data_IF_395693567855
#
_entry.id   IF_395693567855
#
_cell.length_a   1.000
_cell.length_b   1.000
_cell.length_c   1.000
_cell.angle_alpha   90.00
_cell.angle_beta   90.00
_cell.angle_gamma   90.00
#
_symmetry.space_group_name_H-M   'P 1'
#
loop_
_entity.id
_entity.type
_entity.pdbx_description
1 polymer ?
#
# COMPACT_ATOMS: atom_id res chain seq x y z
N UNK A 1 -26.07 -43.19 20.59
CA UNK A 1 -24.98 -42.70 20.31
C UNK A 1 -23.93 -42.90 18.74
N UNK A 2 -24.34 -44.01 18.38
CA UNK A 2 -23.65 -44.69 17.13
C UNK A 2 -24.69 -43.36 15.63
N UNK A 3 -26.07 -43.40 16.18
CA UNK A 3 -26.33 -42.37 14.97
C UNK A 3 -25.81 -40.64 14.87
N UNK A 4 -25.26 -40.28 16.04
CA UNK A 4 -24.69 -39.18 16.25
C UNK A 4 -23.25 -38.83 15.75
N UNK A 5 -22.61 -40.03 16.04
CA UNK A 5 -21.18 -40.22 15.24
C UNK A 5 -21.06 -40.26 14.19
N UNK A 6 -22.51 -41.30 13.17
CA UNK A 6 -22.70 -41.23 11.89
C UNK A 6 -23.07 -40.36 11.11
N UNK A 7 -23.92 -39.13 11.80
CA UNK A 7 -24.20 -37.85 11.47
C UNK A 7 -23.03 -36.55 11.98
N UNK A 8 -21.99 -36.95 12.62
CA UNK A 8 -20.80 -36.00 12.56
C UNK A 8 -20.20 -36.46 11.77
N UNK A 9 -20.05 -37.91 11.19
CA UNK A 9 -18.95 -38.33 10.15
C UNK A 9 -19.28 -37.84 9.15
N UNK A 10 -20.44 -37.75 8.82
CA UNK A 10 -21.17 -37.38 7.58
C UNK A 10 -21.64 -36.10 7.53
N UNK A 11 -21.85 -35.07 8.53
CA UNK A 11 -21.54 -33.67 8.37
C UNK A 11 -20.35 -32.80 8.64
N UNK A 12 -19.54 -33.76 9.09
CA UNK A 12 -18.12 -33.30 8.88
C UNK A 12 -16.88 -32.84 8.16
N UNK A 13 -17.36 -33.49 6.76
CA UNK A 13 -17.26 -33.66 5.51
C UNK A 13 -18.28 -32.51 5.40
N UNK A 14 -19.24 -32.08 5.23
CA UNK A 14 -19.53 -31.04 5.32
C UNK A 14 -19.02 -29.49 5.62
N UNK A 15 -19.29 -29.46 6.74
CA UNK A 15 -18.43 -28.44 7.53
C UNK A 15 -17.00 -28.21 6.98
N UNK A 16 -15.73 -28.97 6.62
CA UNK A 16 -14.58 -29.01 5.59
C UNK A 16 -15.26 -28.33 4.61
N UNK A 17 -16.45 -29.20 3.42
CA UNK A 17 -16.29 -28.56 2.36
C UNK A 17 -16.49 -26.85 2.38
N UNK A 18 -17.60 -26.34 2.95
CA UNK A 18 -17.81 -25.32 3.32
C UNK A 18 -17.06 -24.35 3.80
N UNK A 19 -16.02 -24.87 4.74
CA UNK A 19 -14.63 -23.86 5.86
C UNK A 19 -13.78 -23.71 4.63
N UNK A 20 -13.60 -24.72 3.67
CA UNK A 20 -12.57 -24.39 2.61
C UNK A 20 -13.35 -23.40 1.33
N UNK A 21 -14.14 -23.69 0.92
CA UNK A 21 -15.21 -22.95 0.14
C UNK A 21 -15.24 -21.64 0.42
N UNK A 22 -15.73 -21.18 1.29
CA UNK A 22 -15.92 -19.43 2.14
C UNK A 22 -14.41 -18.93 2.45
N UNK A 23 -13.20 -19.99 2.84
CA UNK A 23 -11.81 -19.26 2.90
C UNK A 23 -11.61 -18.93 1.26
N UNK A 24 -11.53 -19.85 0.34
CA UNK A 24 -11.00 -19.79 -0.68
C UNK A 24 -11.99 -18.67 -1.80
N UNK A 25 -13.43 -18.66 -1.43
CA UNK A 25 -14.12 -17.23 -1.65
C UNK A 25 -13.57 -16.51 -0.95
N UNK A 26 -12.44 -15.88 -0.11
CA UNK A 26 -11.77 -14.86 -0.03
C UNK A 26 -12.23 -14.32 1.93
N UNK A 27 -13.19 -15.00 2.64
CA UNK A 27 -13.40 -14.93 4.21
C UNK A 27 -12.13 -15.10 4.68
N UNK A 28 -12.01 -14.36 5.91
CA UNK A 28 -10.51 -14.45 6.55
C UNK A 28 -10.77 -15.92 7.81
N UNK A 29 -11.25 -16.84 7.14
CA UNK A 29 -10.80 -17.96 8.16
C UNK A 29 -10.16 -19.00 7.76
N UNK A 30 -9.39 -19.47 8.43
CA UNK A 30 -8.64 -20.54 8.57
C UNK A 30 -9.38 -22.19 8.47
N UNK A 31 -9.06 -22.27 7.01
CA UNK A 31 -9.02 -23.45 7.01
C UNK A 31 -8.44 -25.02 7.06
N UNK A 32 -7.13 -24.64 6.83
CA UNK A 32 -5.69 -25.22 6.62
C UNK A 32 -5.77 -26.21 8.63
N UNK A 33 -6.16 -25.69 9.70
CA UNK A 33 -5.80 -25.92 10.77
C UNK A 33 -7.44 -27.23 10.72
N UNK A 34 -8.16 -26.41 10.23
CA UNK A 34 -9.69 -27.39 10.22
C UNK A 34 -9.65 -28.86 9.71
N UNK A 35 -8.82 -28.50 8.57
CA UNK A 35 -8.11 -30.10 7.28
C UNK A 35 -7.31 -30.64 8.06
N UNK A 36 -6.40 -30.29 9.36
CA UNK A 36 -5.34 -30.89 9.87
C UNK A 36 -6.09 -31.89 11.12
N UNK A 37 -7.18 -31.07 11.95
CA UNK A 37 -8.00 -31.89 12.66
C UNK A 37 -8.73 -32.95 12.27
N UNK A 38 -9.65 -32.34 11.04
CA UNK A 38 -10.36 -33.35 10.66
C UNK A 38 -9.31 -34.83 9.42
N UNK A 39 -8.20 -34.67 9.21
CA UNK A 39 -7.13 -35.34 9.04
C UNK A 39 -6.78 -36.64 10.10
N UNK A 40 -6.59 -35.73 11.27
CA UNK A 40 -6.03 -36.85 12.15
C UNK A 40 -7.60 -37.46 13.02
N UNK A 41 -8.75 -37.04 12.81
CA UNK A 41 -10.05 -37.55 13.47
C UNK A 41 -10.22 -39.23 12.60
N UNK A 42 -9.15 -39.09 11.30
CA UNK A 42 -9.88 -39.63 9.87
C UNK A 42 -8.74 -40.31 9.73
N UNK A 43 -7.76 -40.31 10.38
CA UNK A 43 -6.36 -40.80 9.82
C UNK A 43 -6.73 -42.48 9.94
N UNK A 44 -7.21 -43.36 10.81
CA UNK A 44 -6.93 -44.60 11.14
C UNK A 44 -7.84 -45.40 9.77
N UNK A 45 -8.46 -44.18 8.67
CA UNK A 45 -9.22 -44.99 7.88
C UNK A 45 -8.62 -44.48 6.35
N UNK A 46 -8.19 -45.15 5.24
CA UNK A 46 -7.61 -44.95 4.28
C UNK A 46 -8.93 -44.27 3.09
N UNK A 47 -9.77 -44.67 3.10
CA UNK A 47 -11.08 -44.27 2.40
C UNK A 47 -11.65 -42.86 2.56
N UNK A 48 -11.83 -43.13 3.82
CA UNK A 48 -12.34 -41.73 4.15
C UNK A 48 -10.92 -40.00 4.29
N UNK A 49 -10.13 -40.49 4.28
CA UNK A 49 -8.77 -39.77 3.82
C UNK A 49 -8.84 -39.60 2.27
N UNK A 50 -9.43 -40.09 1.28
CA UNK A 50 -8.98 -40.20 0.18
C UNK A 50 -10.59 -39.08 -0.04
N UNK A 51 -11.44 -38.97 0.36
CA UNK A 51 -12.80 -38.45 0.50
C UNK A 51 -13.08 -37.11 1.13
N UNK A 52 -12.21 -37.08 2.46
CA UNK A 52 -11.95 -35.67 2.92
C UNK A 52 -10.95 -34.77 1.94
N UNK A 53 -10.05 -35.43 1.36
CA UNK A 53 -9.05 -34.70 0.05
C UNK A 53 -9.70 -34.13 -1.00
N UNK A 54 -10.36 -35.17 -1.47
CA UNK A 54 -11.61 -34.76 -2.89
C UNK A 54 -12.43 -34.07 -2.68
N UNK A 55 -13.68 -34.20 -1.33
CA UNK A 55 -14.46 -32.99 -1.10
C UNK A 55 -13.92 -31.54 -0.70
N UNK A 56 -12.47 -31.57 0.01
CA UNK A 56 -11.90 -30.24 0.03
C UNK A 56 -11.33 -29.47 -1.25
N UNK A 57 -10.58 -30.51 -2.13
CA UNK A 57 -10.27 -30.13 -3.12
C UNK A 57 -11.14 -29.89 -4.49
N UNK A 58 -12.55 -30.22 -4.21
CA UNK A 58 -13.68 -29.66 -4.86
C UNK A 58 -13.87 -28.52 -4.92
N UNK A 59 -13.93 -28.25 -3.57
CA UNK A 59 -14.65 -27.30 -2.48
C UNK A 59 -13.84 -26.04 -3.11
N UNK A 60 -12.52 -26.06 -3.17
CA UNK A 60 -11.13 -25.16 -3.39
C UNK A 60 -11.31 -24.64 -4.89
N UNK A 61 -12.01 -26.15 -5.53
CA UNK A 61 -11.62 -25.69 -7.56
C UNK A 61 -13.06 -24.99 -7.52
N UNK A 62 -14.32 -24.98 -6.74
CA UNK A 62 -15.24 -24.18 -7.15
C UNK A 62 -15.18 -22.77 -6.82
N UNK A 63 -14.23 -22.48 -5.69
CA UNK A 63 -14.23 -20.98 -5.94
C UNK A 63 -13.38 -20.58 -6.09
N UNK A 64 -12.42 -21.25 -6.77
CA UNK A 64 -11.21 -20.91 -7.99
C UNK A 64 -11.56 -20.31 -9.20
N UNK A 65 -12.58 -21.68 -9.50
CA UNK A 65 -13.48 -21.09 -10.88
C UNK A 65 -14.11 -20.06 -10.96
N UNK A 66 -14.80 -19.71 -10.03
CA UNK A 66 -15.66 -18.17 -9.60
C UNK A 66 -14.69 -17.10 -9.84
N UNK A 67 -13.39 -17.26 -8.96
CA UNK A 67 -12.89 -16.40 -9.29
C UNK A 67 -12.06 -15.83 -11.01
N UNK A 68 -11.39 -17.15 -11.42
CA UNK A 68 -11.38 -16.97 -12.58
C UNK A 68 -11.91 -16.59 -13.54
N UNK A 69 -13.22 -16.77 -14.09
CA UNK A 69 -14.39 -16.49 -14.48
C UNK A 69 -14.73 -15.34 -14.34
N UNK A 70 -14.86 -14.75 -12.72
CA UNK A 70 -14.89 -13.63 -12.67
C UNK A 70 -13.83 -12.58 -13.34
N UNK A 71 -12.76 -13.31 -13.33
CA UNK A 71 -11.70 -12.36 -13.54
C UNK A 71 -11.38 -12.33 -15.61
N UNK A 72 -11.75 -13.27 -16.00
CA UNK A 72 -12.27 -13.41 -17.75
C UNK A 72 -13.74 -12.36 -17.30
N UNK A 73 -14.81 -12.39 -17.16
CA UNK A 73 -15.55 -11.27 -17.56
C UNK A 73 -15.73 -10.21 -17.29
N UNK A 74 -15.00 -9.80 -16.02
CA UNK A 74 -14.86 -8.33 -15.51
C UNK A 74 -13.13 -7.61 -15.81
N UNK A 75 -12.40 -8.32 -15.87
CA UNK A 75 -10.87 -7.87 -16.25
C UNK A 75 -10.48 -7.70 -14.87
N UNK A 76 -9.37 -6.56 -15.07
CA UNK A 76 -8.55 -5.58 -14.27
C UNK A 76 -9.57 -4.97 -13.15
N UNK A 77 -11.12 -5.03 -13.11
CA UNK A 77 -12.13 -4.14 -12.14
C UNK A 77 -12.50 -5.04 -11.27
N UNK A 78 -12.16 -6.68 -11.62
CA UNK A 78 -12.23 -7.75 -10.07
C UNK A 78 -10.87 -7.63 -9.46
N UNK A 79 -9.59 -7.08 -9.96
CA UNK A 79 -7.97 -7.20 -9.01
C UNK A 79 -8.61 -5.65 -8.65
N UNK A 80 -9.09 -4.74 -8.88
CA UNK A 80 -9.13 -3.22 -8.02
C UNK A 80 -10.03 -3.33 -6.84
N UNK A 81 -11.05 -4.36 -7.18
CA UNK A 81 -12.24 -4.38 -5.73
C UNK A 81 -11.29 -5.88 -4.90
N UNK A 82 -10.84 -6.77 -5.32
CA UNK A 82 -9.77 -7.38 -4.45
C UNK A 82 -9.05 -6.60 -3.59
N UNK A 83 -7.81 -6.41 -4.35
CA UNK A 83 -7.16 -5.19 -3.98
C UNK A 83 -7.41 -3.91 -3.21
N UNK A 84 -8.75 -3.32 -2.88
CA UNK A 84 -9.22 -2.40 -2.80
C UNK A 84 -9.04 -2.51 -1.23
N UNK A 85 -9.05 -3.48 -0.36
CA UNK A 85 -8.78 -4.24 1.21
C UNK A 85 -6.98 -3.55 1.54
N UNK A 86 -6.75 -3.75 0.47
CA UNK A 86 -4.53 -3.82 0.71
C UNK A 86 -4.66 -2.46 0.75
N UNK A 87 -3.94 -2.22 1.83
CA UNK A 87 -2.94 -0.86 2.15
C UNK A 87 -2.54 -0.27 1.32
N UNK A 88 -1.86 -0.68 -0.11
CA UNK A 88 -1.80 -0.28 -1.57
C UNK A 88 -2.09 -0.82 -2.75
N UNK A 89 -3.49 -0.51 -3.20
CA UNK A 89 -4.28 -1.57 -4.27
C UNK A 89 -3.28 -1.57 -5.94
N UNK A 90 -2.23 -0.86 -5.90
CA UNK A 90 -1.68 -0.85 -6.85
C UNK A 90 -0.22 -1.66 -6.78
N UNK A 91 0.42 -1.86 -5.57
CA UNK A 91 1.43 -2.58 -5.07
C UNK A 91 1.04 -4.37 -5.13
N UNK A 92 -0.24 -4.07 -5.00
CA UNK A 92 -1.02 -5.70 -4.86
C UNK A 92 -1.23 -6.33 -6.05
N UNK A 93 -1.81 -4.75 -7.45
CA UNK A 93 -2.07 -6.01 -8.52
C UNK A 93 -0.48 -5.99 -9.04
N UNK A 94 0.56 -5.19 -9.27
CA UNK A 94 1.79 -5.17 -9.65
C UNK A 94 2.31 -6.09 -9.24
N UNK A 95 2.47 -6.57 -8.01
CA UNK A 95 2.97 -7.39 -7.20
C UNK A 95 2.78 -9.05 -7.95
N UNK A 96 1.48 -9.09 -7.81
CA UNK A 96 0.99 -10.43 -8.59
C UNK A 96 0.98 -10.50 -9.90
N UNK A 97 0.81 -9.31 -10.67
CA UNK A 97 1.37 -9.30 -12.19
C UNK A 97 2.76 -9.61 -12.11
N UNK A 98 3.29 -9.23 -11.53
CA UNK A 98 5.04 -9.67 -11.59
C UNK A 98 5.12 -11.23 -11.52
N UNK A 99 4.36 -11.38 -10.36
CA UNK A 99 4.87 -12.86 -10.21
C UNK A 99 4.43 -14.24 -11.11
N UNK A 100 3.20 -13.36 -11.61
CA UNK A 100 2.34 -14.36 -12.69
C UNK A 100 2.94 -14.19 -13.76
N UNK A 101 3.65 -12.96 -14.81
CA UNK A 101 4.56 -13.12 -15.48
C UNK A 101 6.15 -13.71 -15.38
N UNK A 102 6.18 -13.71 -14.19
CA UNK A 102 7.49 -14.57 -14.17
C UNK A 102 7.26 -16.18 -14.15
N UNK A 103 6.42 -16.85 -13.54
CA UNK A 103 5.99 -17.64 -12.94
C UNK A 103 4.79 -18.59 -13.71
N UNK A 104 3.94 -17.70 -14.47
CA UNK A 104 2.43 -18.08 -15.33
C UNK A 104 1.60 -19.02 -14.51
N UNK A 105 1.04 -20.05 -15.06
CA UNK A 105 -0.01 -20.56 -14.13
C UNK A 105 1.00 -21.62 -13.31
N UNK A 106 2.17 -21.94 -13.26
CA UNK A 106 2.83 -22.75 -12.02
C UNK A 106 2.39 -21.92 -11.05
N UNK A 107 2.49 -20.61 -10.70
CA UNK A 107 2.35 -19.97 -9.85
C UNK A 107 0.89 -20.46 -8.76
N UNK A 108 0.36 -21.05 -9.51
CA UNK A 108 -0.60 -21.59 -8.53
C UNK A 108 -0.97 -22.75 -7.58
N UNK A 109 0.56 -23.61 -8.04
CA UNK A 109 0.66 -24.41 -6.96
C UNK A 109 1.31 -24.06 -5.69
N UNK A 110 1.52 -22.84 -5.77
CA UNK A 110 1.91 -22.73 -4.38
C UNK A 110 0.74 -21.26 -3.42
N UNK A 111 0.02 -21.06 -4.16
CA UNK A 111 -0.64 -20.05 -4.04
C UNK A 111 -1.91 -19.78 -3.00
N UNK A 112 -1.85 -21.22 -2.59
CA UNK A 112 -3.15 -21.61 -1.61
C UNK A 112 -2.11 -21.52 -0.48
N UNK A 113 -0.71 -21.31 -0.10
CA UNK A 113 -0.13 -21.28 1.02
C UNK A 113 -0.02 -19.92 1.69
N UNK A 114 -0.28 -18.97 0.41
CA UNK A 114 0.00 -17.55 0.60
C UNK A 114 -1.39 -16.89 1.11
N UNK A 115 -1.88 -16.74 2.14
CA UNK A 115 -3.59 -15.76 2.55
C UNK A 115 -3.58 -14.66 1.73
N UNK A 116 -5.09 -14.78 1.12
CA UNK A 116 -5.46 -13.71 0.17
C UNK A 116 -4.26 -13.92 -1.53
N UNK A 117 -3.32 -14.63 -1.58
CA UNK A 117 -2.83 -14.85 -3.11
C UNK A 117 -3.51 -15.74 -3.73
N UNK A 118 -3.95 -16.33 -3.31
CA UNK A 118 -5.03 -17.89 -3.88
C UNK A 118 -5.74 -17.09 -5.06
N UNK A 119 -6.89 -16.23 -4.49
CA UNK A 119 -7.91 -15.61 -4.86
C UNK A 119 -7.43 -14.75 -5.70
N UNK A 120 -6.72 -13.95 -5.62
CA UNK A 120 -5.84 -12.85 -6.55
C UNK A 120 -5.43 -13.32 -8.08
N UNK A 121 -4.48 -14.78 -7.38
CA UNK A 121 -3.65 -15.59 -8.37
C UNK A 121 -4.91 -16.42 -9.65
N UNK A 122 -6.17 -16.68 -9.15
CA UNK A 122 -7.03 -17.49 -9.47
C UNK A 122 -7.82 -16.78 -10.38
N UNK A 123 -7.95 -14.90 -10.17
CA UNK A 123 -8.76 -13.65 -10.56
C UNK A 123 -7.79 -13.50 -11.54
N UNK A 124 -6.79 -13.54 -11.45
CA UNK A 124 -5.36 -12.67 -13.10
C UNK A 124 -5.14 -14.10 -14.05
N UNK A 125 -5.07 -15.32 -13.32
CA UNK A 125 -5.05 -16.42 -14.29
C UNK A 125 -6.33 -16.60 -15.41
N UNK A 126 -7.47 -15.74 -15.27
CA UNK A 126 -8.72 -15.14 -15.74
C UNK A 126 -8.74 -14.00 -16.65
N UNK A 127 -8.14 -12.79 -15.83
CA UNK A 127 -7.78 -11.54 -16.70
C UNK A 127 -7.03 -11.84 -17.93
N UNK A 128 -5.60 -12.72 -17.43
CA UNK A 128 -4.72 -12.63 -18.33
C UNK A 128 -5.05 -13.54 -19.82
N UNK A 129 -6.16 -14.50 -19.80
CA UNK A 129 -6.42 -15.73 -20.61
C UNK A 129 -5.97 -17.07 -20.78
N UNK A 130 -5.31 -17.60 -19.42
CA UNK A 130 -4.90 -18.36 -19.37
C UNK A 130 -6.15 -19.48 -19.39
N UNK A 131 -5.52 -20.41 -20.62
CA UNK A 131 -6.81 -21.89 -20.66
C UNK A 131 -7.22 -21.99 -19.78
N UNK A 132 -8.81 -22.52 -19.35
CA UNK A 132 -9.46 -22.83 -18.56
C UNK A 132 -9.03 -24.81 -18.33
N UNK A 133 -8.28 -25.15 -19.28
CA UNK A 133 -7.87 -26.51 -18.87
C UNK A 133 -6.15 -26.20 -17.95
N UNK A 134 -5.65 -24.96 -18.53
CA UNK A 134 -4.30 -25.16 -18.08
C UNK A 134 -4.58 -24.39 -16.74
N UNK A 135 -5.34 -24.16 -16.29
CA UNK A 135 -6.20 -22.93 -14.95
C UNK A 135 -5.94 -24.19 -14.04
N UNK A 136 -7.00 -25.22 -14.34
CA UNK A 136 -7.81 -26.16 -13.65
C UNK A 136 -6.80 -27.25 -13.18
N UNK A 137 -6.01 -27.67 -14.08
CA UNK A 137 -4.69 -28.36 -13.93
C UNK A 137 -3.70 -28.07 -12.98
N UNK A 138 -2.82 -26.83 -13.24
CA UNK A 138 -2.76 -25.99 -12.14
C UNK A 138 -2.91 -25.74 -11.02
N UNK A 139 -4.58 -25.58 -10.93
CA UNK A 139 -4.93 -25.53 -9.65
C UNK A 139 -5.26 -26.57 -8.93
N UNK A 140 -5.57 -27.60 -9.15
CA UNK A 140 -6.11 -28.78 -9.25
C UNK A 140 -4.51 -29.24 -8.26
N UNK A 141 -3.56 -29.02 -8.72
CA UNK A 141 -2.09 -29.77 -8.05
C UNK A 141 -2.08 -28.61 -6.76
N UNK A 142 -2.18 -27.69 -6.82
CA UNK A 142 -2.16 -26.59 -5.72
C UNK A 142 -2.91 -27.31 -5.04
N UNK A 143 -4.16 -27.15 -5.14
CA UNK A 143 -5.15 -27.82 -4.44
C UNK A 143 -4.81 -29.31 -3.35
N UNK A 144 -4.04 -30.32 -4.00
CA UNK A 144 -3.85 -31.59 -3.68
C UNK A 144 -2.65 -30.90 -3.00
N UNK A 145 -1.70 -30.37 -3.74
CA UNK A 145 0.00 -30.68 -2.48
C UNK A 145 -0.85 -29.74 -1.19
N UNK A 146 -1.78 -28.80 -1.21
CA UNK A 146 -2.12 -28.04 0.16
C UNK A 146 -3.02 -28.65 0.73
N UNK A 147 -4.22 -29.40 0.24
CA UNK A 147 -4.92 -30.30 0.92
C UNK A 147 -4.40 -31.56 1.46
N UNK A 148 -3.51 -31.76 0.52
CA UNK A 148 -3.02 -33.08 0.96
C UNK A 148 -1.87 -33.14 2.07
N UNK A 149 -1.22 -31.77 2.11
CA UNK A 149 -0.15 -31.40 2.93
C UNK A 149 -0.76 -31.53 4.86
N UNK A 150 -1.89 -30.89 4.89
CA UNK A 150 -2.61 -30.79 6.01
C UNK A 150 -3.05 -31.40 6.28
N UNK A 151 -3.83 -33.01 5.54
CA UNK A 151 -4.12 -34.12 5.75
C UNK A 151 -3.63 -34.76 6.14
N UNK A 152 -2.50 -34.66 5.63
CA UNK A 152 -1.12 -35.91 6.10
C UNK A 152 -0.64 -35.57 6.86
N UNK A 153 -0.66 -33.92 7.27
CA UNK A 153 -0.20 -33.89 8.89
C UNK A 153 -0.82 -34.24 9.96
N UNK A 154 -2.30 -33.92 9.73
CA UNK A 154 -3.31 -34.77 10.55
C UNK A 154 -3.22 -36.30 10.66
N UNK A 155 -3.22 -36.77 10.09
CA UNK A 155 -3.18 -38.43 9.82
C UNK A 155 -1.80 -38.88 10.54
N UNK A 156 -0.76 -38.36 10.65
CA UNK A 156 0.81 -38.49 11.03
C UNK A 156 0.30 -38.57 12.39
N UNK A 157 -0.70 -37.83 12.68
CA UNK A 157 -0.26 -37.26 14.55
C UNK A 157 -1.69 -37.99 15.08
N UNK A 158 -2.51 -38.84 14.30
CA UNK A 158 -4.15 -39.66 14.52
C UNK A 158 -4.00 -40.94 15.72
N UNK A 159 -2.40 -41.40 16.03
CA UNK A 159 -2.41 -42.28 17.43
C UNK A 159 -2.23 -41.79 18.21
N UNK A 160 -2.25 -40.08 18.93
CA UNK A 160 -1.45 -39.51 19.85
C UNK A 160 -3.03 -38.10 19.94
N UNK A 161 -4.02 -38.40 19.65
CA UNK A 161 -5.01 -37.43 19.72
C UNK A 161 -4.93 -36.57 21.19
N UNK A 162 -4.83 -37.07 22.29
CA UNK A 162 -4.45 -36.01 23.19
C UNK A 162 -3.27 -35.06 22.80
N UNK A 163 -2.17 -35.57 22.94
CA UNK A 163 -1.38 -34.68 22.87
C UNK A 163 -1.33 -33.62 21.45
N UNK A 164 -2.17 -34.12 20.40
CA UNK A 164 -1.83 -33.59 19.25
C UNK A 164 -3.14 -31.93 19.46
N UNK A 165 -3.93 -32.25 20.22
CA UNK A 165 -4.65 -31.23 20.65
C UNK A 165 -3.88 -30.04 21.59
N UNK A 166 -3.17 -30.29 22.38
CA UNK A 166 -2.38 -29.59 22.92
C UNK A 166 -1.03 -29.22 22.01
N UNK A 167 -0.64 -29.74 21.34
CA UNK A 167 0.71 -28.86 20.30
C UNK A 167 -0.26 -28.44 19.17
N UNK A 168 -1.67 -28.83 19.00
CA UNK A 168 -1.81 -27.34 18.26
C UNK A 168 -2.14 -26.19 18.52
N UNK A 169 -2.97 -26.26 19.96
CA UNK A 169 -3.37 -24.86 20.94
C UNK A 169 -1.91 -24.23 20.80
N UNK A 170 -0.73 -25.39 21.17
CA UNK A 170 0.47 -24.57 21.33
C UNK A 170 0.99 -23.57 20.22
N UNK A 171 0.66 -24.88 18.94
CA UNK A 171 1.20 -24.02 17.30
C UNK A 171 0.58 -23.45 17.27
N UNK A 172 -0.87 -23.12 17.44
CA UNK A 172 -1.63 -22.09 16.92
C UNK A 172 -1.37 -21.03 17.86
N UNK A 173 -0.99 -20.88 19.20
CA UNK A 173 -0.74 -20.20 19.99
C UNK A 173 0.45 -19.32 19.77
N UNK A 174 1.73 -19.99 19.37
CA UNK A 174 2.93 -19.67 18.63
C UNK A 174 2.64 -19.19 17.43
N UNK A 175 1.73 -19.49 16.67
CA UNK A 175 1.62 -19.37 15.19
C UNK A 175 1.34 -17.71 15.13
N UNK A 176 -0.36 -17.72 16.31
CA UNK A 176 -0.81 -16.27 16.18
C UNK A 176 0.84 -15.58 17.00
N UNK A 177 0.54 -15.60 17.96
CA UNK A 177 2.36 -14.87 18.46
C UNK A 177 3.13 -14.48 17.94
N UNK A 178 3.78 -15.53 16.67
CA UNK A 178 4.68 -15.24 15.70
C UNK A 178 4.35 -13.93 14.81
N UNK A 179 3.48 -14.17 14.38
CA UNK A 179 2.19 -13.32 13.33
C UNK A 179 2.24 -11.67 13.84
N UNK A 180 1.64 -12.05 15.42
CA UNK A 180 1.36 -10.46 16.12
C UNK A 180 2.91 -9.81 15.98
N UNK A 181 4.03 -11.28 16.57
CA UNK A 181 5.80 -10.21 16.57
C UNK A 181 5.97 -9.80 15.66
N UNK A 182 5.51 -10.59 14.41
CA UNK A 182 5.88 -10.16 12.71
C UNK A 182 5.58 -8.96 12.49
N UNK A 183 3.75 -8.90 13.01
CA UNK A 183 3.12 -7.71 12.62
C UNK A 183 3.55 -6.09 13.74
N UNK A 184 4.00 -6.86 14.61
CA UNK A 184 4.30 -5.39 15.90
C UNK A 184 5.75 -4.88 15.02
N UNK A 185 7.07 -5.90 14.61
CA UNK A 185 8.09 -5.57 14.46
C UNK A 185 8.07 -4.95 13.17
N UNK A 186 6.99 -4.80 11.70
CA UNK A 186 7.24 -4.48 10.48
C UNK A 186 6.15 -3.22 11.22
N UNK A 187 5.46 -2.79 11.84
CA UNK A 187 5.13 -1.95 12.35
C UNK A 187 6.15 -0.83 13.18
N UNK A 188 6.37 -1.87 13.90
CA UNK A 188 8.06 -0.66 14.41
C UNK A 188 8.94 -0.06 13.60
N UNK A 189 8.88 -1.22 12.96
CA UNK A 189 10.33 -0.81 11.84
C UNK A 189 10.25 0.33 10.76
N UNK A 190 8.43 0.14 10.52
CA UNK A 190 7.62 1.35 9.49
C UNK A 190 7.76 2.44 10.32
N UNK A 191 7.42 2.49 11.80
CA UNK A 191 6.99 3.37 12.53
C UNK A 191 9.08 4.37 12.88
N UNK A 192 10.30 3.50 13.06
CA UNK A 192 10.82 4.12 12.85
C UNK A 192 11.63 4.61 11.88
N UNK A 193 11.49 4.31 10.83
CA UNK A 193 11.94 4.32 9.29
C UNK A 193 11.30 6.19 9.16
N UNK A 194 10.01 5.58 9.82
CA UNK A 194 9.34 6.97 9.27
C UNK A 194 9.88 8.10 10.66
N UNK A 195 10.34 7.88 12.02
CA UNK A 195 10.57 8.81 12.78
C UNK A 195 12.15 9.12 12.42
N UNK A 196 12.88 8.47 12.18
CA UNK A 196 14.06 8.47 11.75
C UNK A 196 14.46 9.83 10.52
N UNK A 197 13.72 9.33 9.87
CA UNK A 197 13.41 10.37 8.52
C UNK A 197 13.10 11.76 9.04
N UNK A 198 11.63 11.69 9.82
CA UNK A 198 11.43 13.35 10.60
C UNK A 198 12.08 13.43 11.40
N UNK A 199 13.03 12.84 12.23
CA UNK A 199 14.32 13.49 13.36
C UNK A 199 15.12 14.20 12.20
N UNK A 200 15.61 13.32 11.21
CA UNK A 200 16.67 14.11 10.64
C UNK A 200 16.61 15.64 10.18
N UNK A 201 15.33 15.61 9.52
CA UNK A 201 14.54 16.85 8.61
C UNK A 201 14.70 17.97 10.14
N UNK A 202 14.45 17.44 11.31
CA UNK A 202 14.93 18.84 11.87
C UNK A 202 15.80 19.90 12.18
N UNK A 203 15.23 20.73 11.51
CA UNK A 203 16.17 22.01 11.24
C UNK A 203 15.30 23.28 11.79
N UNK A 204 15.79 24.14 11.90
CA UNK A 204 15.08 25.54 12.18
C UNK A 204 14.16 25.92 10.97
N UNK A 205 13.02 26.47 11.30
CA UNK A 205 11.77 26.83 10.23
C UNK A 205 11.94 28.03 10.34
N UNK A 206 11.59 29.01 9.43
CA UNK A 206 11.01 30.13 9.43
C UNK A 206 9.91 30.56 9.67
N UNK A 207 8.60 31.35 9.94
CA UNK A 207 7.56 31.52 9.98
C UNK A 207 7.29 32.37 8.70
N UNK A 208 6.16 32.71 8.27
CA UNK A 208 5.33 33.37 7.32
C UNK A 208 5.75 34.94 7.45
N UNK A 209 5.46 35.49 8.92
CA UNK A 209 5.74 36.58 9.55
C UNK A 209 6.82 37.04 9.55
N UNK A 210 8.13 36.20 9.82
CA UNK A 210 9.37 36.51 10.07
C UNK A 210 9.83 36.42 8.47
N UNK A 211 9.48 36.09 7.54
CA UNK A 211 9.76 35.94 6.18
C UNK A 211 9.16 37.53 5.68
N UNK A 212 8.25 37.49 5.50
CA UNK A 212 7.31 38.71 5.25
C UNK A 212 7.99 40.05 5.92
N UNK A 213 8.48 39.76 7.45
CA UNK A 213 9.07 41.34 8.00
C UNK A 213 10.31 41.50 7.84
N UNK A 214 10.86 40.34 6.93
CA UNK A 214 12.25 40.44 6.41
C UNK A 214 12.71 41.33 5.17
N UNK A 215 11.50 40.56 4.15
CA UNK A 215 10.81 41.22 2.74
C UNK A 215 10.52 42.76 3.08
N UNK A 216 9.79 43.25 4.24
CA UNK A 216 9.65 44.75 4.41
C UNK A 216 10.46 45.68 4.96
N UNK A 217 11.32 44.95 5.18
CA UNK A 217 12.77 45.41 5.53
C UNK A 217 14.26 45.86 4.66
N UNK A 218 13.61 45.12 3.59
CA UNK A 218 14.45 45.36 2.16
C UNK A 218 15.46 43.93 2.20
N UNK A 219 15.42 42.93 3.21
CA UNK A 219 16.15 41.79 3.40
C UNK A 219 15.39 40.76 2.34
N UNK A 220 16.29 40.45 1.46
CA UNK A 220 15.28 39.70 0.68
C UNK A 220 16.23 38.10 0.40
N UNK A 221 16.04 37.12 1.61
CA UNK A 221 16.81 35.83 1.44
C UNK A 221 16.16 34.91 0.05
N UNK A 222 17.03 34.14 -0.89
CA UNK A 222 16.74 33.76 -1.87
C UNK A 222 15.13 32.25 -1.59
N UNK A 223 14.25 32.55 -2.40
CA UNK A 223 13.05 31.64 -2.19
C UNK A 223 13.16 30.91 -3.15
N UNK A 224 12.99 29.75 -2.80
CA UNK A 224 13.06 28.16 -3.37
C UNK A 224 11.64 27.43 -3.27
N UNK A 225 11.10 27.35 -4.36
CA UNK A 225 10.34 26.56 -4.79
C UNK A 225 10.71 25.11 -5.21
N UNK A 226 9.42 24.00 -4.17
CA UNK A 226 10.48 22.74 -4.30
C UNK A 226 9.03 21.74 -4.98
N UNK A 227 7.96 22.57 -5.09
CA UNK A 227 6.86 21.92 -5.76
C UNK A 227 6.57 21.54 -7.56
N UNK A 228 5.79 20.82 -7.44
CA UNK A 228 5.70 20.76 -9.13
C UNK A 228 6.01 21.88 -10.24
N UNK A 229 6.08 22.06 -11.31
CA UNK A 229 6.02 23.03 -12.20
C UNK A 229 4.46 23.66 -12.74
N UNK A 230 3.83 22.79 -12.64
CA UNK A 230 2.17 23.00 -13.12
C UNK A 230 1.73 24.19 -11.53
N UNK A 231 1.97 23.80 -10.12
CA UNK A 231 1.63 24.14 -9.15
C UNK A 231 2.72 25.71 -8.80
N UNK A 232 4.12 25.76 -9.23
CA UNK A 232 4.82 27.27 -9.46
C UNK A 232 4.60 27.61 -9.84
N UNK A 233 3.55 27.57 -11.91
CA UNK A 233 2.97 28.45 -12.46
C UNK A 233 1.39 29.18 -12.18
N UNK A 234 1.06 28.56 -10.82
CA UNK A 234 -0.36 28.58 -10.58
C UNK A 234 -0.30 30.02 -9.85
N UNK A 235 0.90 29.68 -9.04
CA UNK A 235 1.18 30.68 -7.97
C UNK A 235 1.75 30.19 -6.91
N UNK A 236 3.01 31.17 -6.63
CA UNK A 236 3.81 31.16 -6.56
C UNK A 236 4.37 32.63 -5.04
N UNK A 237 5.69 32.20 -4.11
CA UNK A 237 5.80 33.52 -3.68
C UNK A 237 6.54 34.52 -4.17
N UNK A 238 6.48 35.59 -4.07
CA UNK A 238 7.61 36.87 -5.08
C UNK A 238 8.75 36.44 -5.12
N UNK A 239 9.12 36.60 -6.38
CA UNK A 239 10.61 36.06 -6.74
C UNK A 239 11.45 34.76 -6.02
N UNK A 240 9.88 34.04 -6.33
CA UNK A 240 10.71 32.16 -5.68
C UNK A 240 10.89 31.53 -6.77
N UNK A 241 12.25 30.87 -7.27
CA UNK A 241 12.78 30.22 -8.03
C UNK A 241 12.22 28.52 -7.94
N UNK A 242 12.02 28.36 -9.07
CA UNK A 242 11.82 26.81 -8.90
C UNK A 242 12.96 25.72 -8.91
N UNK A 243 12.60 25.23 -7.79
CA UNK A 243 14.09 23.85 -7.68
C UNK A 243 13.90 23.00 -8.74
N UNK A 244 12.99 22.73 -9.32
CA UNK A 244 12.76 21.66 -10.44
C UNK A 244 13.33 21.97 -11.85
N UNK A 245 13.42 23.52 -11.93
CA UNK A 245 13.91 23.96 -13.16
C UNK A 245 15.34 24.13 -13.08
N UNK A 246 15.65 24.62 -11.64
CA UNK A 246 17.07 24.82 -11.32
C UNK A 246 18.17 23.79 -11.60
N UNK A 247 17.51 22.49 -10.90
CA UNK A 247 17.73 20.96 -10.81
C UNK A 247 17.70 20.31 -11.92
N UNK A 248 17.52 20.58 -13.16
CA UNK A 248 17.13 20.53 -14.20
C UNK A 248 18.81 20.73 -15.41
N UNK A 249 19.02 22.07 -15.05
CA UNK A 249 20.54 22.87 -15.77
C UNK A 249 21.19 22.38 -15.84
N UNK A 250 21.79 21.82 -14.52
CA UNK A 250 23.18 20.92 -14.25
C UNK A 250 22.91 19.20 -13.65
N UNK A 251 24.58 18.58 -14.07
CA UNK A 251 24.39 17.09 -12.99
C UNK A 251 23.88 17.09 -11.66
N UNK A 252 24.58 17.95 -11.28
CA UNK A 252 24.24 18.57 -9.36
C UNK A 252 23.20 19.65 -9.32
N UNK A 253 22.53 19.25 -8.81
CA UNK A 253 20.99 20.50 -8.96
C UNK A 253 20.92 21.34 -8.19
N UNK A 254 22.16 21.81 -7.19
CA UNK A 254 22.68 22.90 -6.78
C UNK A 254 23.64 23.77 -6.83
N UNK A 255 24.33 23.02 -8.21
CA UNK A 255 25.34 23.94 -9.25
C UNK A 255 24.51 25.80 -9.37
N UNK A 256 23.47 25.66 -9.83
CA UNK A 256 23.04 26.64 -10.58
C UNK A 256 22.83 27.96 -9.51
N UNK A 257 23.16 27.47 -8.41
CA UNK A 257 22.93 28.51 -6.68
C UNK A 257 24.44 28.71 -6.29
N UNK A 258 24.99 28.37 -7.03
CA UNK A 258 26.59 29.01 -7.23
C UNK A 258 26.86 29.95 -7.60
N UNK A 259 28.00 30.68 -7.14
CA UNK A 259 28.29 30.64 -5.93
C UNK A 259 27.42 30.64 -4.82
N UNK A 260 28.29 30.50 -2.98
CA UNK A 260 27.45 30.85 -1.80
C UNK A 260 27.14 32.55 -1.75
N UNK A 261 27.68 33.27 -2.32
CA UNK A 261 28.17 34.57 -1.61
C UNK A 261 26.84 35.16 -2.63
N UNK A 262 26.10 34.74 -3.45
CA UNK A 262 25.50 35.44 -4.23
C UNK A 262 23.57 35.15 -3.46
N UNK A 263 23.83 34.67 -1.98
CA UNK A 263 22.56 34.42 -0.79
C UNK A 263 22.80 35.01 0.31
N UNK A 264 23.29 35.94 0.39
CA UNK A 264 23.77 37.06 1.59
C UNK A 264 22.73 37.00 2.61
N UNK A 265 21.49 36.86 2.34
CA UNK A 265 20.26 36.92 3.24
C UNK A 265 19.58 35.32 3.93
N UNK A 266 20.70 34.15 3.40
CA UNK A 266 20.05 33.04 3.20
C UNK A 266 19.57 32.29 2.36
N UNK A 267 18.71 31.32 2.81
CA UNK A 267 17.70 30.66 1.33
C UNK A 267 16.19 29.88 2.10
N UNK A 268 15.34 30.22 1.69
CA UNK A 268 14.11 30.04 2.07
C UNK A 268 13.33 28.69 1.40
N UNK A 269 13.48 27.51 1.60
CA UNK A 269 12.77 26.52 0.88
C UNK A 269 11.18 25.82 1.28
N UNK A 270 10.53 26.25 0.44
CA UNK A 270 8.81 25.86 0.76
C UNK A 270 8.31 24.58 -0.27
N UNK A 271 7.62 24.03 0.31
CA UNK A 271 6.32 22.79 -0.23
C UNK A 271 5.27 23.07 0.81
N UNK A 272 4.46 22.52 -0.06
CA UNK A 272 2.77 22.17 0.27
C UNK A 272 2.55 20.83 0.99
N UNK A 273 3.72 20.20 1.39
CA UNK A 273 3.48 18.80 1.66
C UNK A 273 2.99 19.03 3.65
N UNK A 274 2.72 17.69 4.02
CA UNK A 274 2.86 18.01 5.62
C UNK A 274 4.22 17.84 6.30
N UNK A 275 3.82 18.84 7.44
CA UNK A 275 5.60 19.00 8.21
C UNK A 275 6.66 19.75 7.21
N UNK A 276 6.28 19.98 5.98
CA UNK A 276 7.20 20.89 5.11
C UNK A 276 8.63 19.13 4.83
N UNK A 277 8.34 18.35 4.36
CA UNK A 277 9.04 17.29 4.30
C UNK A 277 9.63 17.19 3.16
N UNK A 278 9.64 17.63 2.17
CA UNK A 278 10.29 17.77 0.49
C UNK A 278 10.92 19.67 0.90
N UNK A 279 10.34 20.54 1.09
CA UNK A 279 11.59 21.68 1.33
C UNK A 279 12.62 21.10 2.43
N UNK A 280 12.00 20.62 3.69
CA UNK A 280 13.60 20.03 4.37
C UNK A 280 14.26 19.10 4.29
N UNK A 281 14.19 18.21 3.16
CA UNK A 281 15.12 17.46 2.02
C UNK A 281 15.51 18.86 1.51
N UNK A 282 15.12 19.31 0.61
CA UNK A 282 16.08 19.88 -0.01
C UNK A 282 17.07 21.13 0.39
N UNK A 283 16.82 21.74 1.29
CA UNK A 283 17.08 22.61 2.81
C UNK A 283 18.58 21.89 2.91
N UNK A 284 18.64 20.75 3.57
CA UNK A 284 19.15 19.63 4.21
C UNK A 284 20.80 19.52 2.87
N UNK A 285 20.18 19.28 1.60
CA UNK A 285 20.90 19.07 0.57
C UNK A 285 21.91 19.97 0.27
N UNK A 286 21.02 21.12 0.21
CA UNK A 286 22.18 22.62 0.37
C UNK A 286 22.74 22.87 1.49
N UNK A 287 22.36 22.67 2.38
CA UNK A 287 23.07 22.48 3.41
C UNK A 287 24.59 21.42 3.57
N UNK A 288 24.40 20.18 2.93
CA UNK A 288 25.42 19.64 2.78
C UNK A 288 26.17 19.96 1.14
N UNK A 289 26.27 20.62 0.35
CA UNK A 289 26.61 21.57 -0.61
C UNK A 289 27.44 23.08 0.10
N UNK A 290 27.38 23.23 1.17
CA UNK A 290 27.64 24.24 1.62
C UNK A 290 27.36 25.25 2.34
N UNK A 291 25.94 25.24 1.23
CA UNK A 291 25.40 26.60 1.77
C UNK A 291 25.14 27.00 3.09
N UNK A 292 24.84 27.94 4.43
CA UNK A 292 24.45 27.80 5.42
C UNK A 292 23.42 28.99 5.64
N UNK A 293 22.84 29.09 6.54
CA UNK A 293 21.10 29.79 6.86
C UNK A 293 20.64 29.31 5.81
N UNK A 294 20.32 28.12 5.48
CA UNK A 294 18.73 27.35 4.62
C UNK A 294 17.90 27.30 5.32
N UNK A 295 16.61 27.72 5.26
CA UNK A 295 15.22 27.20 6.30
C UNK A 295 14.34 26.60 5.85
N UNK A 296 13.47 25.89 6.45
CA UNK A 296 12.01 25.64 5.71
C UNK A 296 11.15 26.76 5.92
N UNK A 297 10.24 27.34 4.95
CA UNK A 297 8.87 27.85 5.27
C UNK A 297 7.81 27.73 5.79
N UNK A 298 7.45 27.45 7.11
CA UNK A 298 6.19 26.95 7.66
C UNK A 298 5.29 27.27 7.14
N UNK A 299 3.86 25.44 6.67
CA UNK A 299 2.96 26.00 5.77
C UNK A 299 2.98 26.11 4.60
N UNK A 300 4.26 26.49 3.97
CA UNK A 300 4.03 26.85 2.67
C UNK A 300 3.62 27.93 1.88
N UNK A 301 3.17 27.37 0.67
CA UNK A 301 2.53 28.54 -0.13
C UNK A 301 1.05 28.78 1.24
N UNK A 302 0.19 27.66 1.17
CA UNK A 302 -1.14 27.80 1.58
C UNK A 302 -0.93 29.08 3.08
N UNK A 303 0.05 29.02 3.58
CA UNK A 303 0.26 30.04 5.38
C UNK A 303 0.79 30.96 4.70
N UNK A 304 1.57 31.41 3.59
CA UNK A 304 1.83 32.36 3.00
C UNK A 304 0.48 33.35 2.54
N UNK A 305 -0.80 32.16 1.83
CA UNK A 305 -2.19 32.98 1.03
C UNK A 305 -2.88 33.61 2.46
N UNK A 306 -2.78 32.47 3.55
CA UNK A 306 -3.27 32.64 4.76
C UNK A 306 -2.99 33.81 5.45
N UNK A 307 -1.81 34.42 5.34
CA UNK A 307 -1.42 35.46 5.84
C UNK A 307 -1.93 36.81 5.39
N UNK A 308 -2.51 36.99 4.09
CA UNK A 308 -2.60 37.65 3.15
C UNK A 308 -1.84 38.34 2.73
N UNK A 309 -0.64 37.79 2.18
CA UNK A 309 0.34 38.15 1.59
C UNK A 309 0.29 38.02 -0.01
N UNK A 310 0.73 38.78 -0.88
CA UNK A 310 0.74 38.76 -2.57
C UNK A 310 1.15 37.43 -2.93
N UNK A 311 0.52 37.05 -3.94
CA UNK A 311 1.38 36.00 -4.38
C UNK A 311 1.90 36.52 -6.16
N UNK A 312 2.68 35.68 -6.60
CA UNK A 312 2.80 35.47 -8.43
C UNK A 312 2.45 34.26 -8.99
N UNK A 313 1.96 35.09 -10.08
CA UNK A 313 1.02 33.86 -10.99
C UNK A 313 0.18 34.30 -11.97
N UNK A 314 0.13 33.03 -12.64
CA UNK A 314 -0.71 33.12 -13.96
C UNK A 314 -1.92 33.67 -13.70
N UNK A 315 -2.97 33.21 -12.75
CA UNK A 315 -4.19 33.07 -12.35
C UNK A 315 -4.29 33.84 -11.46
N UNK A 316 -3.51 35.40 -11.56
CA UNK A 316 -4.16 36.21 -10.22
C UNK A 316 -5.62 37.07 -10.83
N UNK A 317 -6.23 37.26 -10.45
CA UNK A 317 -7.35 38.19 -11.33
C UNK A 317 -6.67 39.73 -11.33
N UNK A 318 -6.38 40.46 -12.63
CA UNK A 318 -6.11 41.62 -12.33
C UNK A 318 -6.89 42.27 -11.63
N UNK A 319 -6.42 42.95 -10.27
CA UNK A 319 -7.66 43.95 -9.50
C UNK A 319 -7.79 45.37 -10.89
N UNK A 320 -9.04 45.22 -10.84
CA UNK A 320 -8.98 46.24 -12.44
C UNK A 320 -9.19 47.33 -11.76
N UNK A 321 -8.11 48.67 -12.76
CA UNK A 321 -8.72 50.13 -12.40
C UNK A 321 -9.86 50.08 -12.85
N UNK A 322 -10.71 50.22 -12.05
CA UNK A 322 -11.92 50.87 -12.36
C UNK A 322 -12.05 52.32 -12.36
N UNK A 323 -11.75 52.90 -13.50
CA UNK A 323 -12.04 54.21 -13.81
C UNK A 323 -13.82 54.40 -13.40
N UNK A 324 -13.52 55.67 -12.06
CA UNK A 324 -14.89 56.66 -11.68
C UNK A 324 -15.02 57.10 -12.38
N UNK A 325 -15.99 57.09 -13.80
CA UNK A 325 -16.39 57.69 -14.85
C UNK A 325 -17.78 58.29 -13.75
N UNK A 326 -17.84 59.65 -13.18
CA UNK A 326 -19.00 60.12 -13.01
C UNK A 326 -19.52 60.70 -14.24
N UNK A 327 -20.70 59.67 -14.35
CA UNK A 327 -22.02 60.74 -15.25
C UNK A 327 -23.02 61.53 -14.28
N UNK A 328 -23.25 62.91 -14.59
CA UNK A 328 -23.73 63.53 -13.64
C UNK A 328 -25.80 63.20 -14.25
N UNK A 329 -26.47 64.12 -13.05
CA UNK A 329 -27.81 63.80 -13.54
C UNK A 329 -28.62 64.41 -14.08
N UNK A 330 -29.15 64.32 -15.38
CA UNK A 330 -30.41 64.77 -16.03
C UNK A 330 -31.33 65.44 -14.92
N UNK A 331 -31.92 66.62 -14.58
CA UNK A 331 -33.19 66.97 -14.16
C UNK A 331 -33.43 68.31 -14.81
N UNK A 332 -34.97 68.34 -15.05
CA UNK A 332 -35.54 69.22 -16.31
C UNK A 332 -35.10 69.41 -17.86
#
# INVERSE_FOLDING_TARGET
MAWLVDLIREFGFGIVFLNVLIEQLGAPIPAYPVLVVTGALEGADAGRLVMLVGIAVLAALIADVVWYRAGQAYGGAVLGRICRISLSPDACIRQTESVYGRWGPKSLLIAKFVPGFASIASALAGTVGTPLATFIFFDTLGALIWVGSAVFLGSLFSSTVQDLLDVLTALGQWGILLLAVAFVVFLARKWWQRTRTLRSLKMPRISVQELAGLNAQGVYPTVIDVRDLSQYQRGRIPRAQSWRTLSKQSDLPHEPLMPQQQHPHGMVVYCDCPHEISAARVAKQLQRAGFTNVRPLVGGLHAWQAAGFEVEGKDLPEQGTEAVESHGPLIS
#
